data_IF_653466980643
#
_entry.id   IF_653466980643
#
_cell.length_a   1.000
_cell.length_b   1.000
_cell.length_c   1.000
_cell.angle_alpha   90.00
_cell.angle_beta   90.00
_cell.angle_gamma   90.00
#
_symmetry.space_group_name_H-M   'P 1'
#
loop_
_entity.id
_entity.type
_entity.pdbx_description
1 polymer ?
#
# COMPACT_ATOMS: atom_id res chain seq x y z
N UNK A 1 8.79 -26.75 -17.77
CA UNK A 1 8.73 -27.08 -19.26
C UNK A 1 7.38 -27.92 -19.22
N UNK A 2 7.09 -28.32 -20.36
CA UNK A 2 6.09 -29.57 -20.55
C UNK A 2 6.69 -30.45 -21.45
N UNK A 3 6.72 -31.67 -21.54
CA UNK A 3 6.57 -33.40 -22.03
C UNK A 3 5.89 -32.97 -23.65
N UNK A 4 5.83 -33.79 -24.38
CA UNK A 4 5.36 -34.58 -25.54
C UNK A 4 4.06 -34.91 -25.37
N UNK A 5 3.86 -35.13 -23.83
CA UNK A 5 2.19 -35.49 -23.40
C UNK A 5 1.92 -34.27 -22.72
N UNK A 6 2.07 -33.19 -22.53
CA UNK A 6 1.83 -31.98 -21.67
C UNK A 6 2.06 -31.73 -20.31
N UNK A 7 3.00 -32.63 -19.56
CA UNK A 7 2.96 -32.75 -18.29
C UNK A 7 3.66 -31.78 -18.03
N UNK A 8 4.44 -31.07 -16.81
CA UNK A 8 5.05 -30.25 -16.22
C UNK A 8 5.96 -31.14 -16.27
N UNK A 9 7.11 -30.61 -16.72
CA UNK A 9 8.68 -31.39 -16.55
C UNK A 9 9.89 -30.70 -16.25
N UNK A 10 10.94 -31.22 -15.30
CA UNK A 10 11.92 -30.43 -15.46
C UNK A 10 13.02 -31.22 -16.13
N UNK A 11 13.08 -32.29 -16.92
CA UNK A 11 14.10 -32.79 -17.60
C UNK A 11 14.23 -32.39 -18.74
N UNK A 12 15.91 -32.12 -18.80
CA UNK A 12 15.74 -31.54 -19.79
C UNK A 12 15.86 -31.93 -21.22
N UNK A 13 15.87 -33.48 -21.43
CA UNK A 13 16.02 -33.97 -22.40
C UNK A 13 14.13 -34.63 -22.96
N UNK A 14 13.47 -34.23 -22.04
CA UNK A 14 11.83 -34.70 -22.63
C UNK A 14 11.24 -33.51 -22.23
N UNK A 15 11.57 -32.21 -22.63
CA UNK A 15 11.27 -30.63 -22.48
C UNK A 15 10.61 -31.06 -24.05
N UNK A 16 9.63 -30.46 -24.52
CA UNK A 16 9.07 -30.48 -25.52
C UNK A 16 8.61 -28.79 -26.09
N UNK A 17 7.97 -28.57 -24.88
CA UNK A 17 7.76 -26.96 -25.06
C UNK A 17 7.63 -26.29 -23.78
N UNK A 18 8.06 -24.67 -24.09
CA UNK A 18 7.63 -23.70 -22.69
C UNK A 18 6.36 -23.69 -22.29
N UNK A 19 6.16 -24.49 -21.01
CA UNK A 19 5.20 -23.86 -20.11
C UNK A 19 4.85 -22.58 -19.88
N UNK A 20 5.87 -21.93 -19.15
CA UNK A 20 6.41 -20.84 -18.77
C UNK A 20 7.59 -20.33 -18.78
N UNK A 21 8.15 -19.24 -19.07
CA UNK A 21 9.59 -18.80 -19.52
C UNK A 21 9.93 -17.84 -18.41
N UNK A 22 10.18 -18.00 -16.86
CA UNK A 22 10.59 -16.99 -16.35
C UNK A 22 11.80 -16.22 -15.90
N UNK A 23 12.51 -16.63 -17.46
CA UNK A 23 13.92 -16.06 -17.68
C UNK A 23 13.74 -14.58 -17.88
N UNK A 24 14.08 -13.70 -17.09
CA UNK A 24 14.07 -12.54 -17.20
C UNK A 24 14.70 -11.77 -18.30
N UNK A 25 13.94 -11.22 -19.13
CA UNK A 25 14.71 -10.34 -20.29
C UNK A 25 15.54 -8.96 -20.15
N UNK A 26 16.27 -8.93 -21.37
CA UNK A 26 17.10 -7.82 -20.73
C UNK A 26 16.25 -6.22 -20.90
N UNK A 27 16.17 -5.21 -19.91
CA UNK A 27 15.89 -3.67 -19.88
C UNK A 27 15.97 -3.09 -21.56
N UNK A 28 14.51 -2.76 -21.87
CA UNK A 28 14.13 -2.46 -22.95
C UNK A 28 13.76 -3.80 -24.25
N UNK A 29 13.32 -4.84 -23.91
CA UNK A 29 13.05 -5.99 -24.75
C UNK A 29 11.61 -5.61 -25.08
N UNK A 30 11.04 -5.78 -26.37
CA UNK A 30 9.65 -5.58 -26.57
C UNK A 30 9.55 -6.83 -27.90
N UNK A 31 8.24 -7.12 -27.37
CA UNK A 31 7.83 -8.47 -28.27
C UNK A 31 7.72 -7.82 -30.29
N UNK A 32 8.03 -8.80 -30.80
CA UNK A 32 7.95 -8.19 -32.22
C UNK A 32 9.39 -7.27 -32.34
N UNK A 33 10.15 -7.29 -31.39
CA UNK A 33 11.37 -6.58 -31.69
C UNK A 33 12.33 -7.35 -32.58
N UNK A 34 13.87 -6.50 -32.65
CA UNK A 34 14.76 -7.34 -33.69
C UNK A 34 15.07 -8.31 -32.97
N UNK A 35 15.17 -8.48 -31.38
CA UNK A 35 16.02 -9.61 -30.87
C UNK A 35 15.46 -10.55 -30.55
N UNK A 36 13.96 -10.54 -30.97
CA UNK A 36 13.06 -11.61 -30.48
C UNK A 36 13.61 -12.69 -30.46
N UNK A 37 14.12 -13.40 -31.67
CA UNK A 37 14.33 -14.51 -32.20
C UNK A 37 15.70 -15.22 -31.18
N UNK A 38 16.25 -14.42 -30.47
CA UNK A 38 16.89 -15.02 -29.70
C UNK A 38 16.80 -14.91 -27.71
N UNK A 39 15.71 -13.87 -27.27
CA UNK A 39 15.49 -13.48 -26.29
C UNK A 39 13.84 -13.66 -25.97
N UNK A 40 13.35 -13.97 -26.87
CA UNK A 40 11.48 -14.62 -26.71
C UNK A 40 11.18 -14.67 -25.58
N UNK A 41 9.79 -14.22 -25.07
CA UNK A 41 9.98 -14.70 -23.79
C UNK A 41 8.42 -15.67 -24.12
N UNK A 42 8.49 -17.47 -23.70
CA UNK A 42 7.64 -18.66 -24.46
C UNK A 42 6.71 -18.61 -23.25
N UNK A 43 5.88 -19.34 -23.66
CA UNK A 43 4.68 -19.82 -22.64
C UNK A 43 3.79 -18.87 -21.76
N UNK A 44 3.29 -19.45 -20.76
CA UNK A 44 2.56 -18.79 -19.98
C UNK A 44 3.32 -17.20 -19.32
N UNK A 45 4.51 -17.04 -19.63
CA UNK A 45 4.99 -15.68 -19.28
C UNK A 45 4.65 -14.37 -20.10
N UNK A 46 4.27 -15.10 -22.00
CA UNK A 46 4.12 -13.94 -22.61
C UNK A 46 2.92 -13.35 -22.35
N UNK A 47 1.89 -13.83 -21.79
CA UNK A 47 0.38 -13.30 -21.23
C UNK A 47 0.62 -12.98 -19.83
N UNK A 48 1.50 -12.87 -19.47
CA UNK A 48 1.52 -12.37 -18.04
C UNK A 48 1.61 -10.81 -17.75
N UNK A 49 0.76 -10.20 -17.08
CA UNK A 49 0.36 -8.95 -16.90
C UNK A 49 1.68 -8.17 -16.28
N UNK A 50 2.14 -8.71 -15.10
CA UNK A 50 3.15 -8.33 -14.26
C UNK A 50 4.86 -8.46 -14.74
N UNK A 51 5.10 -9.20 -16.05
CA UNK A 51 6.36 -9.36 -16.40
C UNK A 51 6.69 -8.73 -17.44
N UNK A 52 7.73 -8.47 -17.50
CA UNK A 52 8.56 -7.63 -18.30
C UNK A 52 7.53 -5.98 -18.64
N UNK A 53 6.66 -5.53 -17.86
CA UNK A 53 5.92 -4.55 -18.07
C UNK A 53 6.48 -3.38 -17.33
N UNK A 54 6.08 -2.38 -17.49
CA UNK A 54 6.21 -1.15 -16.67
C UNK A 54 5.30 -0.67 -15.85
N UNK A 55 5.15 0.43 -14.74
CA UNK A 55 3.77 0.33 -14.55
C UNK A 55 2.75 1.03 -15.17
N UNK A 56 3.21 1.69 -15.99
CA UNK A 56 1.84 2.04 -17.33
C UNK A 56 1.71 0.95 -17.82
N UNK A 57 1.69 -0.11 -17.83
CA UNK A 57 1.85 -1.69 -18.74
C UNK A 57 2.25 -1.47 -19.86
N UNK A 58 3.32 -0.61 -20.16
CA UNK A 58 3.81 -0.66 -21.46
C UNK A 58 5.56 -2.13 -21.26
N UNK A 59 5.86 -2.66 -22.20
CA UNK A 59 7.06 -3.41 -22.28
C UNK A 59 8.14 -2.68 -22.25
N UNK A 60 9.09 -3.69 -21.96
CA UNK A 60 10.45 -3.37 -21.65
C UNK A 60 11.06 -3.06 -20.58
N UNK A 61 10.81 -3.38 -18.88
CA UNK A 61 11.00 -3.58 -17.80
C UNK A 61 12.18 -3.86 -17.69
N UNK A 62 12.14 -5.59 -18.19
CA UNK A 62 12.94 -6.22 -18.11
C UNK A 62 13.39 -6.84 -16.79
N UNK A 63 11.88 -6.55 -16.08
CA UNK A 63 11.56 -7.16 -14.22
C UNK A 63 10.29 -7.97 -14.41
N UNK A 64 10.32 -8.19 -13.69
CA UNK A 64 8.72 -9.28 -12.71
C UNK A 64 8.31 -8.39 -11.65
N UNK A 65 6.86 -8.44 -11.30
CA UNK A 65 6.82 -7.77 -9.83
C UNK A 65 5.14 -8.70 -9.48
N UNK A 66 6.23 -9.44 -8.65
CA UNK A 66 5.42 -10.41 -7.47
C UNK A 66 4.26 -10.00 -6.00
N UNK A 67 3.23 -10.42 -6.32
CA UNK A 67 2.57 -9.96 -5.26
C UNK A 67 2.26 -10.95 -4.56
N UNK A 68 2.32 -10.87 -3.15
CA UNK A 68 2.15 -11.71 -1.92
C UNK A 68 1.26 -10.86 -1.27
N UNK A 69 -0.11 -11.55 -0.91
CA UNK A 69 -1.34 -11.94 0.01
C UNK A 69 -1.12 -12.41 1.08
N UNK A 70 -0.73 -11.58 2.29
CA UNK A 70 -0.15 -12.77 3.81
C UNK A 70 -1.84 -12.08 4.57
N UNK A 71 -2.53 -13.33 4.69
CA UNK A 71 -3.16 -13.01 6.38
C UNK A 71 -2.95 -13.01 7.18
N UNK A 72 -2.99 -11.40 7.96
CA UNK A 72 -2.50 -10.67 9.04
C UNK A 72 -3.83 -10.49 9.98
N UNK A 73 -3.67 -11.20 11.48
CA UNK A 73 -4.97 -11.17 12.38
C UNK A 73 -4.60 -9.44 12.80
N UNK A 74 -4.70 -9.54 14.41
CA UNK A 74 -5.53 -7.99 14.74
C UNK A 74 -4.03 -7.25 15.38
N UNK A 75 -2.48 -7.86 14.49
CA UNK A 75 -1.61 -6.59 14.26
C UNK A 75 -1.73 -5.87 13.76
N UNK A 76 -0.80 -4.42 13.90
CA UNK A 76 -0.87 -3.43 13.22
C UNK A 76 0.18 -2.99 12.53
N UNK A 77 1.39 -3.83 12.53
CA UNK A 77 2.85 -3.28 12.74
C UNK A 77 3.47 -4.49 12.16
N UNK A 78 4.38 -4.68 11.40
CA UNK A 78 4.77 -5.31 10.73
C UNK A 78 6.09 -5.29 10.19
N UNK A 79 7.17 -6.26 10.08
CA UNK A 79 8.74 -6.11 9.68
C UNK A 79 8.61 -7.03 8.31
N UNK A 80 8.76 -6.70 7.11
CA UNK A 80 8.66 -7.38 5.66
C UNK A 80 10.01 -7.60 5.58
N UNK A 81 10.65 -8.90 5.54
CA UNK A 81 11.94 -9.07 5.12
C UNK A 81 11.79 -9.68 3.92
N UNK A 82 12.70 -9.40 2.69
CA UNK A 82 12.65 -9.48 1.59
C UNK A 82 14.31 -9.93 0.82
N UNK A 83 14.29 -11.55 0.35
CA UNK A 83 15.80 -11.89 0.29
C UNK A 83 14.96 -12.63 -1.37
N UNK A 84 16.49 -12.15 -1.80
CA UNK A 84 16.63 -12.80 -3.60
C UNK A 84 17.58 -13.74 -2.80
N UNK A 85 17.73 -15.09 -3.80
CA UNK A 85 18.36 -16.48 -2.95
C UNK A 85 18.75 -16.68 -4.34
N UNK A 86 20.12 -16.78 -4.68
CA UNK A 86 20.70 -17.81 -5.56
C UNK A 86 21.27 -19.29 -4.87
N UNK A 87 20.47 -20.28 -5.93
CA UNK A 87 21.13 -22.06 -5.67
C UNK A 87 21.77 -22.46 -6.94
N UNK A 88 22.85 -22.85 -7.01
CA UNK A 88 23.64 -23.23 -8.22
C UNK A 88 22.52 -24.61 -8.47
N UNK A 89 22.07 -25.54 -8.05
CA UNK A 89 21.09 -26.70 -8.50
C UNK A 89 19.68 -26.27 -8.01
N UNK A 90 18.79 -26.28 -8.71
CA UNK A 90 17.49 -26.59 -8.04
C UNK A 90 17.00 -27.99 -8.05
N UNK A 91 16.40 -27.68 -7.06
CA UNK A 91 16.08 -29.27 -5.91
C UNK A 91 15.03 -30.54 -7.03
N UNK A 92 14.47 -29.75 -7.60
CA UNK A 92 13.64 -30.55 -8.92
C UNK A 92 14.37 -31.41 -9.91
N UNK A 93 16.00 -30.55 -10.47
CA UNK A 93 16.48 -31.39 -11.27
C UNK A 93 17.22 -32.23 -10.35
N UNK A 94 17.76 -32.74 -8.88
CA UNK A 94 18.49 -33.11 -8.48
C UNK A 94 17.83 -34.70 -7.68
N UNK A 95 16.34 -34.07 -7.69
CA UNK A 95 14.84 -35.00 -7.72
C UNK A 95 15.06 -36.25 -8.59
N UNK A 96 14.86 -35.44 -10.08
CA UNK A 96 14.55 -36.10 -11.26
C UNK A 96 15.68 -36.64 -11.61
N UNK A 97 16.99 -37.28 -11.04
CA UNK A 97 18.35 -37.76 -11.52
C UNK A 97 18.18 -38.99 -10.05
N UNK A 98 17.85 -38.58 -9.03
CA UNK A 98 17.75 -39.62 -8.02
C UNK A 98 16.63 -40.53 -8.20
N UNK A 99 15.47 -40.59 -9.60
CA UNK A 99 14.66 -41.19 -9.48
C UNK A 99 15.26 -42.30 -10.75
N UNK A 100 16.49 -42.67 -10.87
CA UNK A 100 17.34 -43.62 -11.68
C UNK A 100 18.24 -44.44 -10.80
N UNK A 101 18.42 -45.34 -11.05
CA UNK A 101 19.16 -46.45 -9.94
C UNK A 101 20.31 -46.82 -11.00
N UNK A 102 21.50 -45.27 -10.87
CA UNK A 102 22.38 -45.79 -11.42
C UNK A 102 24.16 -45.28 -10.41
N UNK A 103 24.79 -46.10 -10.29
CA UNK A 103 25.83 -46.08 -9.58
C UNK A 103 26.09 -44.46 -9.68
N UNK A 104 25.87 -43.71 -10.62
CA UNK A 104 26.38 -42.19 -10.76
C UNK A 104 25.45 -41.37 -9.93
N UNK A 105 23.99 -41.63 -10.19
CA UNK A 105 23.02 -40.90 -9.51
C UNK A 105 22.93 -41.00 -8.29
N UNK A 106 23.02 -42.62 -7.58
CA UNK A 106 23.28 -42.74 -5.85
C UNK A 106 24.43 -42.10 -5.59
N UNK A 107 25.39 -42.34 -6.35
CA UNK A 107 26.86 -41.35 -5.52
C UNK A 107 26.41 -39.90 -5.41
N UNK A 108 25.62 -39.27 -6.28
CA UNK A 108 25.42 -38.30 -6.64
C UNK A 108 24.53 -37.57 -5.52
N UNK A 109 23.70 -38.23 -5.44
CA UNK A 109 22.11 -37.98 -4.30
C UNK A 109 22.90 -38.18 -2.50
N UNK A 110 24.07 -38.72 -2.29
CA UNK A 110 24.89 -39.01 -1.31
C UNK A 110 25.45 -37.90 -1.51
N UNK A 111 26.10 -37.20 -2.22
CA UNK A 111 27.23 -36.17 -2.18
C UNK A 111 26.21 -34.78 -2.06
N UNK A 112 24.76 -34.73 -2.30
CA UNK A 112 23.81 -33.45 -2.32
C UNK A 112 23.29 -33.77 -1.16
N UNK A 113 23.33 -34.45 -0.69
CA UNK A 113 22.46 -34.81 0.86
C UNK A 113 23.53 -34.45 1.67
N UNK A 114 25.05 -34.16 1.50
CA UNK A 114 25.69 -34.05 2.65
C UNK A 114 26.62 -32.74 2.17
N UNK A 115 26.00 -32.48 0.99
CA UNK A 115 26.30 -30.84 0.83
C UNK A 115 25.24 -29.99 1.26
N UNK A 116 26.41 -28.46 1.78
CA UNK A 116 25.06 -27.34 2.17
C UNK A 116 25.29 -27.01 0.91
N UNK A 117 23.38 -27.23 0.77
CA UNK A 117 22.83 -26.63 -0.06
C UNK A 117 22.04 -25.49 0.75
N UNK A 118 21.99 -24.43 1.40
CA UNK A 118 21.81 -23.55 1.85
C UNK A 118 21.74 -22.39 0.53
N UNK A 119 20.82 -21.73 0.26
CA UNK A 119 21.36 -20.56 -0.94
C UNK A 119 21.81 -19.57 -0.16
N UNK A 120 22.66 -18.80 -1.41
CA UNK A 120 22.83 -17.67 -0.68
C UNK A 120 22.32 -16.19 -1.46
N UNK A 121 22.28 -15.62 -0.38
CA UNK A 121 21.27 -14.46 -0.83
C UNK A 121 22.01 -13.50 -1.12
N UNK A 122 22.06 -13.30 -2.35
CA UNK A 122 22.29 -11.74 -3.81
C UNK A 122 21.25 -10.34 -3.27
N UNK A 123 20.51 -10.09 -2.66
CA UNK A 123 20.11 -9.00 -2.46
C UNK A 123 18.66 -8.94 -1.08
N UNK A 124 18.95 -7.94 -0.03
CA UNK A 124 18.28 -8.37 0.61
C UNK A 124 17.21 -6.62 0.95
N UNK A 125 16.06 -6.62 0.99
CA UNK A 125 15.16 -5.14 1.77
C UNK A 125 14.65 -5.65 3.08
N UNK A 126 14.39 -4.85 3.96
CA UNK A 126 13.32 -4.91 5.17
C UNK A 126 12.74 -3.54 4.76
N UNK A 127 11.46 -3.84 5.02
CA UNK A 127 10.16 -2.52 5.02
C UNK A 127 9.70 -2.89 6.51
N UNK A 128 8.88 -1.76 6.82
CA UNK A 128 8.29 -1.24 7.75
C UNK A 128 7.16 -1.33 7.43
N UNK A 129 6.31 -2.00 7.75
CA UNK A 129 4.39 -1.61 7.36
C UNK A 129 3.69 -1.66 8.71
N UNK A 130 3.11 -0.23 8.62
CA UNK A 130 2.25 -0.21 10.29
C UNK A 130 0.33 0.07 9.10
N UNK A 131 -0.19 -0.92 9.28
CA UNK A 131 -1.37 -0.60 9.30
C UNK A 131 -2.08 0.28 9.81
N UNK A 132 -2.11 1.55 8.79
CA UNK A 132 -3.10 2.44 9.25
C UNK A 132 -4.53 2.23 8.60
N UNK A 133 -5.43 1.74 9.76
CA UNK A 133 -6.78 2.00 9.33
C UNK A 133 -7.21 3.07 9.45
N UNK A 134 -7.74 3.17 7.87
CA UNK A 134 -8.75 4.48 8.42
C UNK A 134 -9.62 4.09 9.41
N UNK A 135 -9.56 4.51 10.23
CA UNK A 135 -10.69 4.65 11.20
C UNK A 135 -11.19 5.99 10.53
N UNK A 136 -12.46 5.42 9.84
CA UNK A 136 -13.40 6.80 9.84
C UNK A 136 -13.35 7.77 11.16
N UNK A 137 -12.27 8.30 11.60
CA UNK A 137 -12.54 9.64 12.46
C UNK A 137 -13.92 9.96 12.27
N UNK A 138 -14.74 9.99 12.19
CA UNK A 138 -15.58 11.52 12.25
C UNK A 138 -15.49 12.37 12.42
N UNK A 139 -15.05 13.21 10.82
CA UNK A 139 -14.36 14.21 11.09
C UNK A 139 -15.14 15.43 11.80
N UNK A 140 -14.41 15.76 13.14
CA UNK A 140 -15.00 16.50 13.79
C UNK A 140 -14.94 18.29 13.27
N UNK A 141 -16.15 18.52 12.97
CA UNK A 141 -16.10 20.02 12.70
C UNK A 141 -17.04 20.92 12.90
N UNK A 142 -16.82 22.33 13.00
CA UNK A 142 -17.68 23.21 13.73
C UNK A 142 -18.27 23.38 12.14
N UNK A 143 -19.39 24.23 11.95
CA UNK A 143 -19.50 25.30 10.43
C UNK A 143 -20.57 26.00 11.29
N UNK A 144 -20.23 27.48 11.03
CA UNK A 144 -20.91 28.31 10.63
C UNK A 144 -21.64 28.82 10.08
N UNK A 145 -23.32 29.29 10.12
CA UNK A 145 -23.67 29.52 9.16
C UNK A 145 -24.82 30.64 9.83
N UNK A 146 -25.10 32.01 8.68
CA UNK A 146 -24.03 32.42 7.95
C UNK A 146 -22.59 32.83 7.93
N UNK A 147 -21.95 32.51 7.29
CA UNK A 147 -20.37 33.06 7.01
C UNK A 147 -20.12 33.43 6.28
N UNK A 148 -19.69 34.88 5.39
CA UNK A 148 -19.74 36.12 6.71
C UNK A 148 -21.08 36.28 7.09
N UNK A 149 -21.42 36.48 8.34
CA UNK A 149 -22.87 37.33 9.21
C UNK A 149 -22.67 38.59 9.32
N UNK A 150 -24.16 39.17 9.59
CA UNK A 150 -24.03 40.34 10.08
C UNK A 150 -24.43 40.67 11.74
N UNK A 151 -24.32 39.52 12.44
CA UNK A 151 -24.10 39.23 13.92
C UNK A 151 -25.05 38.05 14.42
N UNK A 152 -25.70 37.39 13.86
CA UNK A 152 -26.69 36.01 14.20
C UNK A 152 -25.82 34.88 13.47
N UNK A 153 -25.79 33.74 13.92
CA UNK A 153 -24.69 32.61 13.54
C UNK A 153 -25.47 31.18 14.49
N UNK A 154 -25.43 30.51 13.59
CA UNK A 154 -25.52 29.11 14.10
C UNK A 154 -24.64 28.21 13.76
N UNK A 155 -24.10 27.59 15.26
CA UNK A 155 -23.29 26.67 14.63
C UNK A 155 -23.58 25.01 14.53
N UNK A 156 -23.12 24.16 13.41
CA UNK A 156 -23.46 23.08 13.47
C UNK A 156 -22.14 22.04 13.60
N UNK A 157 -22.55 20.87 14.61
CA UNK A 157 -21.84 20.19 15.13
C UNK A 157 -21.60 19.18 14.51
N UNK A 158 -20.80 18.65 14.01
CA UNK A 158 -20.34 17.42 13.45
C UNK A 158 -19.48 16.24 13.88
N UNK A 159 -19.64 15.48 14.30
CA UNK A 159 -19.38 14.36 15.14
C UNK A 159 -18.62 14.72 16.63
N UNK A 160 -19.64 16.06 17.12
CA UNK A 160 -19.10 16.76 18.59
C UNK A 160 -20.63 16.51 19.35
N UNK A 161 -20.01 16.60 20.86
CA UNK A 161 -21.61 16.64 22.00
C UNK A 161 -21.48 17.64 21.91
N UNK A 162 -22.38 18.77 22.06
CA UNK A 162 -23.08 19.81 22.19
C UNK A 162 -22.52 20.50 23.53
N UNK A 163 -21.83 21.45 23.48
CA UNK A 163 -21.51 21.87 25.13
C UNK A 163 -21.14 23.34 24.73
N UNK A 164 -21.79 24.29 25.44
CA UNK A 164 -21.59 26.09 25.03
C UNK A 164 -20.49 26.31 26.01
N UNK A 165 -20.45 25.52 26.78
CA UNK A 165 -19.74 25.95 27.87
C UNK A 165 -17.94 25.70 27.44
N UNK A 166 -17.71 24.74 26.56
CA UNK A 166 -16.17 24.59 25.83
C UNK A 166 -16.12 25.55 24.52
N UNK A 167 -16.79 26.88 24.36
CA UNK A 167 -17.47 28.14 23.20
C UNK A 167 -16.60 29.21 23.81
N UNK A 168 -15.50 29.61 23.27
CA UNK A 168 -14.50 30.86 23.24
C UNK A 168 -14.93 31.73 22.20
N UNK A 169 -14.67 32.96 22.09
CA UNK A 169 -14.61 33.78 21.17
C UNK A 169 -13.68 34.53 21.25
N UNK A 170 -12.78 35.06 20.14
CA UNK A 170 -11.55 35.93 20.08
C UNK A 170 -11.59 36.60 19.31
N UNK A 171 -11.15 37.50 19.18
CA UNK A 171 -10.58 38.61 18.13
C UNK A 171 -9.36 38.17 17.75
N UNK A 172 -8.49 38.54 16.70
CA UNK A 172 -7.75 38.63 15.74
C UNK A 172 -6.62 39.47 16.54
N UNK A 173 -6.50 39.40 17.82
CA UNK A 173 -5.45 40.26 18.81
C UNK A 173 -5.29 39.17 20.20
N UNK A 174 -6.11 38.51 20.38
CA UNK A 174 -6.60 37.30 21.18
C UNK A 174 -7.35 37.43 22.28
N UNK A 175 -8.09 38.43 22.06
CA UNK A 175 -8.39 38.93 23.53
C UNK A 175 -9.97 37.99 22.99
N UNK A 176 -10.32 37.18 24.35
CA UNK A 176 -11.77 36.58 24.50
C UNK A 176 -12.73 38.08 24.63
N UNK A 177 -13.95 37.55 23.41
CA UNK A 177 -14.90 38.72 23.40
C UNK A 177 -16.33 37.61 24.20
N UNK A 178 -17.47 38.09 24.73
CA UNK A 178 -18.36 37.69 25.35
C UNK A 178 -19.44 37.38 24.17
N UNK A 179 -19.64 35.92 24.18
CA UNK A 179 -20.89 35.41 23.35
C UNK A 179 -22.14 35.66 24.34
N UNK A 180 -23.47 36.01 23.54
CA UNK A 180 -24.39 35.79 24.01
C UNK A 180 -25.48 35.06 23.42
N UNK A 181 -26.25 34.12 24.23
CA UNK A 181 -26.65 33.27 23.98
C UNK A 181 -28.07 33.91 23.10
N UNK A 182 -28.40 33.39 22.35
CA UNK A 182 -30.36 33.49 22.08
C UNK A 182 -30.91 32.42 22.54
N UNK A 183 -32.19 33.14 23.20
CA UNK A 183 -33.06 32.40 24.02
C UNK A 183 -34.05 31.36 23.22
N UNK A 184 -33.90 31.33 21.58
CA UNK A 184 -34.70 30.41 20.55
C UNK A 184 -33.99 29.10 20.30
N UNK A 185 -32.58 28.72 20.70
CA UNK A 185 -32.05 27.26 21.01
C UNK A 185 -30.94 27.68 20.90
N UNK A 186 -30.34 26.62 21.57
CA UNK A 186 -29.31 26.70 22.19
C UNK A 186 -27.79 26.78 20.84
N UNK A 187 -28.06 26.58 20.02
CA UNK A 187 -27.18 26.86 18.41
C UNK A 187 -27.39 27.80 18.06
N UNK A 188 -27.96 28.93 18.25
CA UNK A 188 -27.52 30.37 18.14
C UNK A 188 -27.10 31.07 18.84
N UNK A 189 -26.23 31.87 18.00
CA UNK A 189 -25.35 33.06 19.02
C UNK A 189 -25.49 34.56 18.46
N UNK A 190 -25.35 35.44 18.97
CA UNK A 190 -25.49 36.60 18.84
C UNK A 190 -24.43 37.09 19.34
N UNK A 191 -23.35 37.77 17.80
CA UNK A 191 -22.42 38.63 18.15
C UNK A 191 -23.00 40.09 17.06
N UNK A 192 -24.07 40.68 17.44
CA UNK A 192 -23.93 41.75 16.54
C UNK A 192 -23.74 42.93 17.73
N UNK A 193 -23.54 43.03 19.12
CA UNK A 193 -22.59 43.87 19.55
C UNK A 193 -21.45 44.32 19.44
N UNK A 194 -20.73 42.96 18.92
CA UNK A 194 -19.31 43.29 18.44
C UNK A 194 -18.93 44.08 17.06
N UNK A 195 -17.94 44.67 17.02
CA UNK A 195 -17.67 45.25 15.44
C UNK A 195 -17.95 44.42 14.42
N UNK A 196 -17.30 45.15 13.41
CA UNK A 196 -17.49 44.35 11.90
C UNK A 196 -16.07 43.84 12.14
N UNK A 197 -15.56 42.36 11.49
CA UNK A 197 -14.25 42.31 11.69
C UNK A 197 -14.62 40.56 11.69
N UNK A 198 -12.95 39.74 11.95
CA UNK A 198 -12.79 38.38 11.80
C UNK A 198 -12.92 38.11 13.07
N UNK A 199 -13.60 36.62 13.26
CA UNK A 199 -13.21 36.43 14.97
C UNK A 199 -13.12 34.95 14.53
N UNK A 200 -12.46 34.18 16.09
CA UNK A 200 -12.18 33.11 16.10
C UNK A 200 -12.68 33.00 17.17
N UNK A 201 -13.77 31.42 16.75
CA UNK A 201 -14.08 30.62 17.77
C UNK A 201 -13.47 29.32 18.15
N UNK A 202 -12.99 28.84 19.34
CA UNK A 202 -12.47 28.20 20.17
C UNK A 202 -13.32 26.87 20.58
N UNK A 203 -13.28 25.71 20.22
CA UNK A 203 -14.44 24.68 20.88
C UNK A 203 -13.58 23.94 21.75
N UNK A 204 -13.71 23.19 22.62
CA UNK A 204 -13.09 22.39 23.71
C UNK A 204 -13.67 20.89 23.76
N UNK A 205 -13.10 19.89 22.93
CA UNK A 205 -13.62 18.45 23.16
C UNK A 205 -12.90 17.72 23.58
N UNK A 206 -13.37 17.24 24.83
CA UNK A 206 -12.59 16.05 25.39
C UNK A 206 -11.01 16.28 25.47
N UNK A 207 -10.29 17.66 25.79
CA UNK A 207 -9.38 18.19 25.85
C UNK A 207 -8.72 18.36 23.94
N UNK A 208 -9.50 18.56 23.20
CA UNK A 208 -9.04 18.60 21.76
C UNK A 208 -9.53 20.52 21.57
N UNK A 209 -8.81 20.98 20.97
CA UNK A 209 -9.25 22.17 20.45
C UNK A 209 -9.13 22.58 19.10
N UNK A 210 -10.50 22.73 18.90
CA UNK A 210 -11.55 22.97 17.31
C UNK A 210 -11.54 24.65 17.58
N UNK A 211 -11.00 25.18 16.12
CA UNK A 211 -10.68 26.42 15.88
C UNK A 211 -11.81 26.90 14.38
N UNK A 212 -12.64 27.79 14.99
CA UNK A 212 -13.63 28.40 13.30
C UNK A 212 -13.19 29.52 12.98
N UNK A 213 -13.37 30.19 11.84
CA UNK A 213 -13.22 31.26 12.23
C UNK A 213 -14.68 32.22 11.13
N UNK A 214 -14.86 33.09 11.67
CA UNK A 214 -16.53 33.76 11.49
C UNK A 214 -16.18 35.26 10.93
N UNK A 215 -16.55 35.78 9.47
CA UNK A 215 -16.36 37.15 9.37
C UNK A 215 -18.02 37.92 9.72
N UNK A 216 -17.59 38.90 10.67
CA UNK A 216 -18.78 39.54 10.58
C UNK A 216 -18.51 41.05 9.90
N UNK A 217 -20.03 41.17 9.17
CA UNK A 217 -19.75 42.78 8.29
C UNK A 217 -20.26 43.43 8.79
#
# INVERSE_FOLDING_TARGET
MKDVDENLTYILLRGAAYLKDNRIPPLGYIPGGPDEVNIAIHGSASDDENFNRFSGGEHGSGADIINYVIPVNSATEFNVFVKVCYQTLDPHFAENLFEYDTPQANTFETMYGQADNEPEIIAEMTAHVEMTGIRDSEKKELNFIPNPTNGKIKIEYHGLEYSVENLSLFDLSGAEMPIKKSDSGVQDIDISSLPSGVYIFRYLDQGENLYGKVVKR
#
